data_IF_426017348504
#
_entry.id   IF_426017348504
#
_cell.length_a   1.000
_cell.length_b   1.000
_cell.length_c   1.000
_cell.angle_alpha   90.00
_cell.angle_beta   90.00
_cell.angle_gamma   90.00
#
_symmetry.space_group_name_H-M   'P 1'
#
loop_
_entity.id
_entity.type
_entity.pdbx_description
1 polymer ?
#
# COMPACT_ATOMS: atom_id res chain seq x y z
N UNK A 1 21.22 -10.36 14.48
CA UNK A 1 21.79 -10.22 13.76
C UNK A 1 20.44 -10.11 12.58
N UNK A 2 20.48 -8.72 11.82
CA UNK A 2 19.64 -8.27 11.03
C UNK A 2 18.94 -8.98 9.61
N UNK A 3 17.70 -9.73 9.65
CA UNK A 3 17.58 -10.37 8.57
C UNK A 3 17.92 -9.42 7.35
N UNK A 4 18.18 -9.67 6.26
CA UNK A 4 17.91 -9.26 5.17
C UNK A 4 16.61 -9.04 4.66
N UNK A 5 16.34 -7.93 3.88
CA UNK A 5 15.29 -7.19 3.15
C UNK A 5 15.20 -8.39 2.17
N UNK A 6 13.86 -9.20 1.98
CA UNK A 6 13.19 -10.19 1.13
C UNK A 6 13.92 -9.83 -0.06
N UNK A 7 13.71 -8.87 -0.51
CA UNK A 7 14.45 -8.34 -1.89
C UNK A 7 15.59 -8.46 -2.18
N UNK A 8 16.56 -7.98 -0.90
CA UNK A 8 17.87 -9.13 -1.42
C UNK A 8 18.46 -10.35 -1.37
N UNK A 9 17.65 -11.09 -0.45
CA UNK A 9 17.07 -12.46 -0.49
C UNK A 9 16.76 -13.12 -1.67
N UNK A 10 16.04 -12.61 -1.77
CA UNK A 10 15.92 -13.25 -3.81
C UNK A 10 16.59 -13.17 -4.35
N UNK A 11 17.58 -11.72 -4.71
CA UNK A 11 17.87 -11.31 -5.35
C UNK A 11 19.64 -12.87 -5.70
N UNK A 12 20.35 -12.67 -4.12
CA UNK A 12 21.24 -13.92 -4.22
C UNK A 12 20.08 -15.54 -4.41
N UNK A 13 19.21 -15.26 -3.94
CA UNK A 13 18.55 -17.10 -4.29
C UNK A 13 18.42 -16.97 -6.10
N UNK A 14 18.46 -15.87 -6.74
CA UNK A 14 18.11 -16.23 -8.35
C UNK A 14 19.76 -16.14 -8.55
N UNK A 15 20.56 -15.57 -8.23
CA UNK A 15 21.89 -15.70 -8.54
C UNK A 15 22.60 -17.06 -7.85
N UNK A 16 22.07 -17.59 -6.95
CA UNK A 16 23.21 -18.51 -6.33
C UNK A 16 22.07 -19.79 -7.57
N UNK A 17 21.19 -19.96 -7.65
CA UNK A 17 20.11 -20.88 -8.42
C UNK A 17 20.91 -20.48 -10.08
N UNK A 18 20.98 -20.30 -10.73
CA UNK A 18 21.58 -19.69 -11.36
C UNK A 18 23.20 -20.26 -11.93
N UNK A 19 23.54 -20.03 -10.90
CA UNK A 19 24.83 -21.00 -10.85
C UNK A 19 24.70 -22.62 -10.91
N UNK A 20 24.14 -22.79 -9.40
CA UNK A 20 23.58 -24.03 -9.71
C UNK A 20 23.30 -24.76 -10.94
N UNK A 21 22.34 -24.32 -11.48
CA UNK A 21 21.18 -24.52 -12.87
C UNK A 21 22.54 -24.96 -14.14
N UNK A 22 23.17 -23.35 -14.27
CA UNK A 22 24.52 -23.80 -14.68
C UNK A 22 25.64 -25.30 -14.29
N UNK A 23 26.31 -25.10 -13.21
CA UNK A 23 27.04 -25.88 -12.68
C UNK A 23 26.30 -27.71 -12.96
N UNK A 24 25.08 -27.84 -12.73
CA UNK A 24 24.34 -28.76 -12.83
C UNK A 24 23.74 -29.61 -14.56
N UNK A 25 24.07 -28.28 -15.42
CA UNK A 25 23.85 -28.46 -16.59
C UNK A 25 25.49 -28.86 -17.28
N UNK A 26 26.76 -28.35 -16.88
CA UNK A 26 28.06 -28.41 -17.30
C UNK A 26 28.51 -30.42 -16.75
N UNK A 27 28.02 -30.86 -15.67
CA UNK A 27 27.88 -32.09 -15.04
C UNK A 27 27.06 -32.79 -15.95
N UNK A 28 26.02 -32.53 -16.51
CA UNK A 28 25.08 -33.75 -17.17
C UNK A 28 25.59 -33.40 -18.53
N UNK A 29 25.94 -32.29 -18.91
CA UNK A 29 26.63 -32.79 -20.23
C UNK A 29 27.97 -33.42 -20.56
N UNK A 30 28.74 -33.57 -19.63
CA UNK A 30 29.94 -34.58 -19.97
C UNK A 30 29.33 -35.79 -20.21
N UNK A 31 28.89 -36.37 -18.75
CA UNK A 31 28.79 -37.64 -19.32
C UNK A 31 27.36 -38.03 -20.16
N UNK A 32 26.65 -37.84 -20.30
CA UNK A 32 25.24 -37.52 -21.06
C UNK A 32 25.28 -37.20 -22.55
N UNK A 33 25.73 -36.48 -23.04
CA UNK A 33 25.74 -35.42 -24.05
C UNK A 33 24.54 -34.61 -24.42
N UNK A 34 23.82 -34.31 -23.31
CA UNK A 34 22.27 -33.75 -23.35
C UNK A 34 22.76 -32.25 -23.47
N UNK A 35 22.13 -32.03 -24.44
CA UNK A 35 22.02 -30.41 -24.99
C UNK A 35 20.14 -29.79 -24.63
N UNK A 36 20.47 -29.20 -23.13
CA UNK A 36 19.19 -28.76 -22.71
C UNK A 36 18.63 -27.47 -23.75
N UNK A 37 17.55 -27.65 -24.13
CA UNK A 37 16.57 -26.45 -24.49
C UNK A 37 16.61 -25.57 -23.27
N UNK A 38 16.84 -24.34 -24.21
CA UNK A 38 16.69 -23.07 -23.18
C UNK A 38 15.63 -22.61 -21.96
N UNK A 39 14.35 -23.58 -22.63
CA UNK A 39 13.16 -23.40 -21.19
C UNK A 39 13.44 -24.41 -20.13
N UNK A 40 14.37 -25.07 -20.47
CA UNK A 40 14.77 -26.27 -19.78
C UNK A 40 15.41 -26.45 -18.81
N UNK A 41 16.77 -25.16 -18.92
CA UNK A 41 17.64 -24.43 -18.17
C UNK A 41 16.73 -23.62 -17.32
N UNK A 42 15.66 -22.36 -17.70
CA UNK A 42 14.88 -21.90 -17.08
C UNK A 42 13.81 -22.30 -15.68
N UNK A 43 13.15 -23.30 -16.20
CA UNK A 43 12.39 -24.19 -15.30
C UNK A 43 13.31 -24.99 -14.08
N UNK A 44 14.52 -25.57 -14.51
CA UNK A 44 15.38 -25.86 -13.54
C UNK A 44 16.13 -25.05 -12.98
N UNK A 45 16.19 -23.84 -13.04
CA UNK A 45 16.62 -22.70 -12.05
C UNK A 45 15.94 -22.22 -11.64
N UNK A 46 14.63 -22.09 -11.48
CA UNK A 46 13.23 -21.81 -11.29
C UNK A 46 12.79 -22.37 -10.26
N UNK A 47 12.80 -23.72 -10.14
CA UNK A 47 13.01 -24.89 -9.18
C UNK A 47 13.41 -24.47 -7.95
N UNK A 48 15.10 -24.73 -8.73
CA UNK A 48 15.98 -24.57 -7.71
C UNK A 48 15.68 -23.25 -6.64
N UNK A 49 15.67 -22.20 -7.27
CA UNK A 49 15.01 -20.67 -7.18
C UNK A 49 14.70 -20.63 -5.80
N UNK A 50 13.40 -21.57 -6.23
CA UNK A 50 12.04 -21.71 -5.31
C UNK A 50 12.29 -22.55 -3.85
N UNK A 51 13.26 -23.66 -4.58
CA UNK A 51 14.03 -24.42 -3.28
C UNK A 51 14.54 -23.74 -2.19
N UNK A 52 15.21 -23.19 -2.56
CA UNK A 52 16.40 -21.54 -2.42
C UNK A 52 15.59 -20.81 -1.23
N UNK A 53 14.15 -20.30 -1.62
CA UNK A 53 13.49 -19.63 -1.05
C UNK A 53 12.83 -20.17 -0.10
N UNK A 54 12.17 -21.81 -0.14
CA UNK A 54 11.93 -22.13 0.84
C UNK A 54 12.34 -22.65 2.08
N UNK A 55 13.55 -22.70 1.95
CA UNK A 55 14.91 -22.54 2.83
C UNK A 55 15.16 -21.73 3.74
N UNK A 56 15.24 -20.81 3.21
CA UNK A 56 15.79 -19.07 3.57
C UNK A 56 14.26 -18.46 3.98
N UNK A 57 12.85 -19.63 4.35
CA UNK A 57 11.74 -19.28 5.06
C UNK A 57 11.28 -17.96 4.41
N UNK A 58 11.35 -17.53 3.31
CA UNK A 58 10.69 -16.48 2.43
C UNK A 58 8.93 -16.61 2.76
N UNK A 59 8.26 -15.64 2.95
CA UNK A 59 6.61 -15.78 2.58
C UNK A 59 6.24 -16.47 1.40
N UNK A 60 5.28 -17.32 1.22
CA UNK A 60 5.21 -18.71 0.74
C UNK A 60 4.55 -18.06 -0.91
N UNK A 61 4.45 -16.37 -1.07
CA UNK A 61 3.77 -16.17 -2.58
C UNK A 61 5.14 -15.93 -3.10
N UNK A 62 6.51 -16.16 -2.43
CA UNK A 62 7.86 -16.16 -3.16
C UNK A 62 8.29 -17.11 -3.82
N UNK A 63 8.03 -18.24 -3.61
CA UNK A 63 8.52 -19.76 -3.85
C UNK A 63 7.95 -19.65 -5.84
N UNK A 64 6.64 -19.65 -5.92
CA UNK A 64 5.88 -19.11 -7.00
C UNK A 64 6.28 -18.18 -8.05
N UNK A 65 7.07 -16.82 -7.14
CA UNK A 65 7.76 -16.19 -8.16
C UNK A 65 8.87 -16.55 -9.07
N UNK A 66 9.70 -17.06 -8.29
CA UNK A 66 11.04 -17.91 -8.22
C UNK A 66 11.03 -18.61 -9.70
N UNK A 67 10.06 -19.62 -8.94
CA UNK A 67 9.42 -20.90 -10.27
C UNK A 67 9.33 -19.97 -11.57
N UNK A 68 8.35 -18.58 -11.70
CA UNK A 68 8.08 -18.14 -12.72
C UNK A 68 8.84 -16.70 -13.46
N UNK A 69 9.90 -16.70 -12.98
CA UNK A 69 10.64 -15.39 -13.12
C UNK A 69 11.48 -15.40 -14.19
N UNK A 70 12.57 -16.51 -14.35
CA UNK A 70 13.46 -17.05 -15.81
C UNK A 70 12.20 -17.11 -16.77
N UNK A 71 11.05 -17.86 -16.93
CA UNK A 71 10.38 -18.21 -18.11
C UNK A 71 9.27 -16.90 -18.57
N UNK A 72 8.95 -16.07 -17.47
CA UNK A 72 8.73 -15.11 -17.98
C UNK A 72 9.84 -13.99 -18.89
N UNK A 73 10.62 -14.02 -18.56
CA UNK A 73 11.84 -13.02 -19.51
C UNK A 73 12.22 -13.75 -20.49
N UNK A 74 11.91 -15.17 -20.56
CA UNK A 74 11.87 -15.69 -22.01
C UNK A 74 11.00 -15.79 -22.96
N UNK A 75 9.68 -15.82 -22.10
CA UNK A 75 8.48 -15.27 -22.43
C UNK A 75 8.10 -14.11 -23.39
N UNK A 76 8.80 -12.56 -22.72
CA UNK A 76 8.93 -11.45 -22.93
C UNK A 76 10.52 -11.65 -24.25
N UNK A 77 11.25 -12.12 -24.09
CA UNK A 77 12.06 -11.75 -25.02
C UNK A 77 11.41 -12.26 -26.33
N UNK A 78 10.79 -13.35 -26.55
CA UNK A 78 10.13 -14.04 -27.92
C UNK A 78 8.52 -13.50 -28.13
N UNK A 79 8.18 -12.88 -27.17
CA UNK A 79 7.26 -11.66 -27.81
C UNK A 79 7.66 -10.54 -28.14
N UNK A 80 9.25 -10.24 -28.16
CA UNK A 80 9.36 -8.84 -28.67
C UNK A 80 9.40 -7.52 -27.95
N UNK A 81 8.91 -7.21 -26.80
CA UNK A 81 8.43 -6.63 -26.02
C UNK A 81 8.72 -5.47 -26.06
N UNK A 82 8.57 -4.12 -27.13
CA UNK A 82 9.11 -2.67 -26.82
C UNK A 82 9.62 -2.65 -25.65
N UNK A 83 10.74 -2.23 -25.33
CA UNK A 83 11.29 -1.92 -24.09
C UNK A 83 10.81 -0.55 -23.05
N UNK A 84 9.90 0.36 -23.86
CA UNK A 84 9.04 1.62 -23.55
C UNK A 84 7.81 0.88 -22.31
N UNK A 85 7.23 -0.24 -22.71
CA UNK A 85 6.20 -0.63 -22.04
C UNK A 85 7.02 -1.03 -20.61
N UNK A 86 7.90 -1.87 -20.40
CA UNK A 86 8.83 -1.85 -19.37
C UNK A 86 8.52 -0.67 -18.40
N UNK A 87 9.06 0.53 -19.19
CA UNK A 87 9.72 1.63 -18.76
C UNK A 87 8.28 2.15 -18.31
N UNK A 88 7.32 2.05 -19.16
CA UNK A 88 5.47 2.65 -18.82
C UNK A 88 5.05 1.90 -17.35
N UNK A 89 5.34 0.47 -17.56
CA UNK A 89 4.90 -0.36 -16.44
C UNK A 89 5.73 0.39 -14.48
N UNK A 90 7.09 -0.07 -15.12
CA UNK A 90 7.81 0.97 -13.76
C UNK A 90 7.46 2.39 -13.53
N UNK A 91 7.01 3.19 -14.47
CA UNK A 91 6.86 4.83 -14.21
C UNK A 91 5.27 4.55 -13.72
N UNK A 92 4.71 3.93 -13.71
CA UNK A 92 3.38 3.65 -13.69
C UNK A 92 3.21 2.71 -11.94
N UNK A 93 4.20 1.69 -11.84
CA UNK A 93 4.30 1.67 -10.82
C UNK A 93 4.65 2.32 -9.36
N UNK A 94 5.57 3.64 -9.95
CA UNK A 94 6.20 4.46 -9.02
C UNK A 94 5.76 5.32 -9.08
N UNK A 95 4.59 6.04 -9.89
CA UNK A 95 3.25 7.12 -9.35
C UNK A 95 1.96 6.34 -8.37
N UNK A 96 2.07 5.07 -8.22
CA UNK A 96 1.20 4.89 -7.28
C UNK A 96 1.66 3.82 -6.15
N UNK A 97 2.62 3.85 -6.12
CA UNK A 97 3.41 3.64 -4.40
C UNK A 97 4.30 4.17 -4.46
N UNK A 98 4.73 5.85 -4.68
CA UNK A 98 5.72 6.44 -4.84
C UNK A 98 6.76 6.22 -3.40
N UNK A 99 5.94 6.44 -2.25
CA UNK A 99 6.21 6.18 -1.08
C UNK A 99 5.82 5.29 0.35
N UNK A 100 5.53 4.06 -0.85
CA UNK A 100 5.69 2.93 0.46
C UNK A 100 6.46 1.82 0.89
N UNK A 101 7.43 2.27 -0.39
CA UNK A 101 8.94 2.07 0.40
C UNK A 101 9.47 2.97 1.83
N UNK A 102 9.31 3.43 1.77
CA UNK A 102 9.50 4.54 2.96
C UNK A 102 8.95 4.76 4.28
N UNK A 103 7.20 4.80 4.01
CA UNK A 103 6.77 5.38 4.97
C UNK A 103 5.77 3.70 4.82
N UNK A 104 5.98 2.63 4.45
CA UNK A 104 5.19 1.27 4.87
C UNK A 104 3.61 1.19 5.15
N UNK A 105 2.78 2.94 4.20
CA UNK A 105 1.47 2.64 3.92
C UNK A 105 1.28 2.22 2.31
N UNK A 106 1.01 1.07 2.04
CA UNK A 106 0.47 0.60 1.03
C UNK A 106 -0.80 1.42 0.42
N UNK A 107 -0.99 1.48 -0.64
CA UNK A 107 -2.50 1.97 -1.20
C UNK A 107 -3.61 0.85 -0.97
N UNK A 108 -4.68 1.17 0.17
CA UNK A 108 -5.68 0.04 0.59
C UNK A 108 -6.66 1.21 0.52
N UNK A 109 -7.42 1.11 -0.21
CA UNK A 109 -9.59 1.93 -0.64
C UNK A 109 -10.19 1.30 0.53
N UNK A 110 -10.24 2.65 1.79
CA UNK A 110 -11.65 1.90 2.54
C UNK A 110 -13.11 1.73 1.39
N UNK A 111 -14.14 0.95 1.78
CA UNK A 111 -15.42 0.70 1.25
C UNK A 111 -16.39 1.48 1.73
N UNK A 112 -17.49 1.75 1.21
CA UNK A 112 -18.52 2.42 1.24
C UNK A 112 -19.11 2.09 2.83
N UNK A 113 -18.97 0.99 3.28
CA UNK A 113 -19.35 0.44 4.93
C UNK A 113 -18.65 1.96 5.92
N UNK A 114 -17.48 1.96 5.69
CA UNK A 114 -16.50 2.51 6.73
C UNK A 114 -16.93 4.40 5.83
N UNK A 115 -17.34 4.48 4.60
CA UNK A 115 -17.70 5.78 4.84
C UNK A 115 -19.25 6.22 5.72
N UNK A 116 -19.89 5.68 5.47
CA UNK A 116 -21.30 5.65 5.59
C UNK A 116 -21.35 5.49 7.79
N UNK A 117 -20.22 4.45 8.38
CA UNK A 117 -19.82 4.72 9.85
C UNK A 117 -19.16 5.93 10.27
N UNK A 118 -17.97 6.73 9.39
CA UNK A 118 -17.69 7.66 9.40
C UNK A 118 -18.33 8.81 9.48
N UNK A 119 -19.71 9.14 8.44
CA UNK A 119 -20.69 10.21 7.95
C UNK A 119 -21.52 10.15 9.38
N UNK A 120 -21.90 8.95 10.44
CA UNK A 120 -22.78 9.18 11.40
C UNK A 120 -21.91 9.54 12.36
N UNK A 121 -20.69 9.66 12.51
CA UNK A 121 -20.10 10.37 13.70
C UNK A 121 -19.52 12.19 13.50
N UNK A 122 -19.89 12.36 12.49
CA UNK A 122 -19.47 14.26 11.59
C UNK A 122 -20.93 14.93 12.47
N UNK A 123 -20.17 15.68 12.48
CA UNK A 123 -21.52 16.97 13.03
C UNK A 123 -22.30 17.12 12.19
N UNK A 124 -23.48 17.13 11.65
CA UNK A 124 -24.33 17.11 11.13
C UNK A 124 -24.77 18.67 10.96
N UNK A 125 -24.78 19.95 11.85
CA UNK A 125 -25.89 20.93 11.60
C UNK A 125 -24.41 22.20 11.87
N UNK A 126 -23.29 21.96 12.68
CA UNK A 126 -22.23 23.26 12.75
C UNK A 126 -20.85 23.33 11.80
N UNK A 127 -20.34 23.92 11.72
CA UNK A 127 -19.70 23.91 10.31
C UNK A 127 -18.61 23.59 11.07
N UNK A 128 -17.78 22.75 10.15
CA UNK A 128 -16.18 21.52 10.59
C UNK A 128 -15.24 21.52 9.83
N UNK A 129 -14.16 21.01 10.37
CA UNK A 129 -13.19 21.62 8.87
C UNK A 129 -12.79 19.29 9.32
N UNK A 130 -12.64 18.77 8.15
CA UNK A 130 -12.50 17.53 7.94
C UNK A 130 -11.15 17.20 6.75
N UNK A 131 -10.20 15.94 7.72
CA UNK A 131 -9.36 15.87 7.03
C UNK A 131 -8.78 14.39 6.49
N UNK A 132 -8.79 13.97 5.34
CA UNK A 132 -8.61 12.12 5.26
C UNK A 132 -7.22 12.30 5.09
N UNK A 133 -6.27 11.77 5.45
CA UNK A 133 -5.01 10.93 5.70
C UNK A 133 -4.39 10.20 5.30
N UNK A 134 -3.87 9.83 4.27
CA UNK A 134 -3.70 8.85 3.07
C UNK A 134 -4.65 8.66 2.28
N UNK A 135 -5.11 9.73 2.03
CA UNK A 135 -6.90 10.04 1.23
C UNK A 135 -7.13 8.79 -0.24
N UNK A 136 -6.03 8.51 -0.62
CA UNK A 136 -5.61 7.42 -2.16
C UNK A 136 -6.20 7.99 -3.24
N UNK A 137 -7.43 7.91 -3.73
CA UNK A 137 -8.08 8.44 -4.80
C UNK A 137 -9.32 9.59 -4.44
N UNK A 138 -9.22 9.63 -2.54
CA UNK A 138 -10.33 11.02 -2.28
C UNK A 138 -12.00 10.10 -1.77
N UNK A 139 -11.41 8.68 -1.74
CA UNK A 139 -12.75 7.95 -2.00
C UNK A 139 -14.07 8.76 -0.41
N UNK A 140 -13.61 8.49 0.58
CA UNK A 140 -14.21 9.62 1.96
C UNK A 140 -14.33 10.86 1.10
N UNK A 141 -13.58 11.84 1.62
CA UNK A 141 -14.31 13.38 1.43
C UNK A 141 -14.92 13.69 0.22
N UNK A 142 -14.86 12.62 -1.67
CA UNK A 142 -15.79 12.93 -2.13
C UNK A 142 -17.50 12.46 -1.65
N UNK A 143 -17.40 11.33 -0.98
CA UNK A 143 -18.69 10.56 -0.53
C UNK A 143 -19.39 11.82 0.32
N UNK A 144 -18.35 12.13 1.42
CA UNK A 144 -18.89 13.04 2.39
C UNK A 144 -19.45 14.44 2.15
N UNK A 145 -18.57 15.55 0.95
CA UNK A 145 -18.83 16.72 1.20
C UNK A 145 -20.75 17.02 0.23
N UNK A 146 -21.01 15.74 -0.60
CA UNK A 146 -22.04 16.23 -0.87
C UNK A 146 -23.24 16.50 0.63
N UNK A 147 -22.65 15.50 1.54
CA UNK A 147 -24.09 14.96 3.01
C UNK A 147 -24.08 16.10 3.90
N UNK A 148 -23.14 16.75 3.67
CA UNK A 148 -22.49 17.86 4.90
C UNK A 148 -22.03 19.22 3.86
N UNK A 149 -23.50 20.29 4.15
CA UNK A 149 -22.93 21.07 3.68
C UNK A 149 -21.84 22.43 4.74
N UNK A 150 -22.03 22.25 5.45
CA UNK A 150 -21.33 23.04 6.67
C UNK A 150 -19.74 22.14 6.63
N UNK A 151 -19.45 20.72 6.32
CA UNK A 151 -18.28 20.76 6.58
C UNK A 151 -17.30 21.02 5.09
N UNK A 152 -15.88 21.12 5.75
CA UNK A 152 -14.87 21.96 4.70
C UNK A 152 -14.08 20.41 5.04
N UNK A 153 -13.83 19.85 3.61
CA UNK A 153 -13.45 18.97 3.58
C UNK A 153 -11.86 18.51 2.75
N UNK A 154 -11.64 17.92 3.55
CA UNK A 154 -9.36 17.89 3.01
C UNK A 154 -9.07 16.77 2.58
N UNK A 155 -8.05 16.08 1.66
CA UNK A 155 -7.56 15.05 2.05
C UNK A 155 -6.05 15.25 1.02
N UNK A 156 -5.04 14.44 1.90
CA UNK A 156 -3.77 14.10 2.02
C UNK A 156 -3.01 13.29 0.75
N UNK A 157 -2.53 13.12 0.27
CA UNK A 157 -1.91 12.04 -0.43
C UNK A 157 -0.54 12.38 -1.02
N UNK A 158 0.77 11.30 -0.62
CA UNK A 158 1.72 11.79 -0.88
C UNK A 158 2.10 11.34 -2.52
N UNK A 159 1.27 9.77 -3.03
CA UNK A 159 1.42 9.59 -3.98
C UNK A 159 0.80 10.11 -5.26
N UNK A 160 1.78 10.98 -6.41
CA UNK A 160 1.45 11.47 -7.38
C UNK A 160 0.15 10.85 -8.36
N UNK A 161 -0.04 9.71 -8.59
CA UNK A 161 -1.03 8.87 -9.45
C UNK A 161 -2.20 9.05 -8.61
N UNK A 162 -2.45 8.97 -7.26
CA UNK A 162 -3.46 8.50 -6.20
C UNK A 162 -4.20 10.51 -6.22
N UNK A 163 -3.45 11.08 -5.47
CA UNK A 163 -3.58 12.45 -5.67
C UNK A 163 -3.85 13.28 -6.93
N UNK A 164 -3.58 12.73 -8.55
CA UNK A 164 -3.83 13.90 -8.95
C UNK A 164 -5.22 12.81 -9.66
N UNK A 165 -5.84 11.79 -9.76
CA UNK A 165 -7.09 11.22 -9.59
C UNK A 165 -8.15 11.72 -8.30
N UNK A 166 -7.24 12.21 -7.20
CA UNK A 166 -8.44 12.27 -6.31
C UNK A 166 -8.93 13.66 -7.08
N UNK A 167 -7.83 14.22 -7.35
CA UNK A 167 -8.04 15.66 -7.68
C UNK A 167 -8.98 15.81 -9.11
N UNK A 168 -8.85 15.49 -10.27
CA UNK A 168 -9.29 15.18 -11.10
C UNK A 168 -10.83 14.50 -11.01
N UNK A 169 -11.17 13.32 -10.13
CA UNK A 169 -12.48 12.75 -9.25
C UNK A 169 -13.13 14.56 -9.40
N UNK A 170 -12.68 14.86 -7.99
CA UNK A 170 -13.27 16.36 -7.61
C UNK A 170 -13.36 17.61 -8.86
N UNK A 171 -12.90 17.65 -9.69
CA UNK A 171 -13.23 18.66 -10.61
C UNK A 171 -14.43 18.30 -11.49
N UNK A 172 -14.17 17.03 -12.44
CA UNK A 172 -15.63 16.07 -12.63
C UNK A 172 -16.36 16.33 -11.79
N UNK A 173 -16.89 15.86 -10.55
CA UNK A 173 -18.26 16.15 -9.59
C UNK A 173 -18.28 17.72 -8.83
N UNK A 174 -17.05 18.82 -9.62
CA UNK A 174 -17.98 19.70 -9.25
C UNK A 174 -17.56 19.94 -7.25
N UNK A 175 -16.59 19.51 -6.82
CA UNK A 175 -16.54 18.86 -5.48
C UNK A 175 -16.11 20.20 -4.79
N UNK A 176 -16.47 20.64 -3.81
CA UNK A 176 -15.54 21.68 -2.92
C UNK A 176 -14.61 20.92 -1.86
N UNK A 177 -13.75 19.43 -2.44
CA UNK A 177 -13.45 18.87 -1.71
C UNK A 177 -11.93 19.55 -1.71
N UNK A 178 -10.80 19.86 -1.01
CA UNK A 178 -9.59 20.12 -1.72
C UNK A 178 -8.40 19.07 -0.96
N UNK A 179 -8.00 18.26 -2.57
CA UNK A 179 -6.78 17.45 -2.18
C UNK A 179 -5.38 18.12 -2.28
N UNK A 180 -4.58 17.71 -1.40
CA UNK A 180 -2.90 18.37 -1.29
C UNK A 180 -2.10 17.20 -1.57
N UNK A 181 -1.20 17.19 -2.45
CA UNK A 181 0.10 16.31 -2.79
C UNK A 181 0.93 17.00 -1.44
N UNK A 182 0.80 15.81 -0.09
CA UNK A 182 1.64 16.88 1.09
C UNK A 182 1.71 14.92 2.47
N UNK A 183 2.93 15.21 2.47
CA UNK A 183 3.40 14.41 3.59
C UNK A 183 2.32 14.61 5.25
N UNK A 184 1.78 13.58 5.57
CA UNK A 184 0.99 14.45 6.87
C UNK A 184 1.46 14.54 8.22
N UNK A 185 2.72 13.75 7.84
CA UNK A 185 3.45 14.25 8.92
C UNK A 185 4.13 15.85 9.17
N UNK A 186 3.91 16.44 7.99
CA UNK A 186 3.98 17.76 7.97
C UNK A 186 3.19 19.03 8.45
N UNK A 187 1.92 18.62 8.71
CA UNK A 187 0.56 19.13 8.45
C UNK A 187 0.19 19.18 10.34
N UNK A 188 0.03 20.29 10.27
CA UNK A 188 -0.79 21.22 11.80
C UNK A 188 -2.06 20.18 11.65
N UNK A 189 -2.11 19.21 12.97
CA UNK A 189 -3.72 18.63 12.69
C UNK A 189 -4.60 19.39 13.58
N UNK A 190 -3.90 20.36 14.28
CA UNK A 190 -4.99 21.49 15.15
C UNK A 190 -5.89 22.64 14.20
N UNK A 191 -5.45 22.45 13.00
CA UNK A 191 -6.36 22.96 11.75
C UNK A 191 -7.96 22.12 11.35
N UNK A 192 -8.07 21.18 12.54
CA UNK A 192 -8.98 20.12 11.91
C UNK A 192 -9.96 19.59 13.13
N UNK A 193 -10.93 19.96 12.93
CA UNK A 193 -11.85 19.16 13.97
C UNK A 193 -11.72 17.92 14.15
N UNK A 194 -11.95 17.30 12.45
CA UNK A 194 -12.43 15.75 12.15
C UNK A 194 -11.07 15.15 11.69
N UNK A 195 -10.05 14.18 11.95
CA UNK A 195 -9.21 13.95 11.12
C UNK A 195 -9.54 12.30 10.88
N UNK A 196 -9.27 11.31 9.99
CA UNK A 196 -9.65 10.28 9.55
C UNK A 196 -8.09 10.22 8.88
N UNK A 197 -7.94 8.62 8.90
CA UNK A 197 -6.94 7.78 8.78
C UNK A 197 -7.10 6.18 8.62
N UNK A 198 -6.58 6.03 7.78
CA UNK A 198 -6.51 4.36 7.30
C UNK A 198 -5.02 4.30 6.45
N UNK A 199 -4.06 4.19 7.06
CA UNK A 199 -2.89 4.00 7.16
C UNK A 199 -2.11 2.95 7.38
N UNK A 200 -1.16 2.29 8.17
CA UNK A 200 -0.49 0.88 8.09
C UNK A 200 -0.19 0.99 10.19
N UNK A 201 -0.31 -0.19 10.40
CA UNK A 201 0.27 -0.64 12.08
C UNK A 201 1.54 0.28 12.32
N UNK A 202 2.51 0.28 11.21
CA UNK A 202 3.72 1.14 11.61
C UNK A 202 3.48 2.61 11.53
N UNK A 203 2.52 3.11 10.75
CA UNK A 203 2.80 4.52 10.86
C UNK A 203 1.63 5.18 12.14
N UNK A 204 0.64 4.41 12.24
CA UNK A 204 -0.60 4.62 13.36
C UNK A 204 0.08 5.17 14.94
N UNK A 205 0.96 4.60 15.27
CA UNK A 205 1.59 5.25 16.86
C UNK A 205 2.55 6.60 16.48
N UNK A 206 3.34 6.48 15.50
CA UNK A 206 3.42 8.26 15.02
C UNK A 206 2.55 9.00 15.51
N UNK A 207 1.76 8.56 14.06
CA UNK A 207 -0.04 9.57 13.99
C UNK A 207 -0.42 10.19 14.88
N UNK A 208 -0.45 8.73 15.80
CA UNK A 208 -1.63 8.75 17.10
C UNK A 208 -0.56 10.03 18.16
N UNK A 209 0.37 9.97 18.27
CA UNK A 209 1.38 10.80 19.23
C UNK A 209 1.02 12.50 18.63
N UNK A 210 1.34 12.52 17.27
CA UNK A 210 1.00 13.82 16.81
C UNK A 210 -0.40 14.36 16.76
N UNK A 211 -1.74 13.74 16.81
CA UNK A 211 -3.04 14.07 16.82
C UNK A 211 -3.19 13.91 18.54
N UNK A 212 -2.68 13.64 19.75
CA UNK A 212 -2.55 14.16 20.99
C UNK A 212 -2.04 15.21 21.02
N UNK A 213 -0.55 15.47 20.49
CA UNK A 213 0.11 16.70 20.53
C UNK A 213 -0.69 18.07 20.16
N UNK A 214 -1.52 17.80 19.02
CA UNK A 214 -1.76 18.70 18.19
C UNK A 214 -3.20 19.10 17.96
N UNK A 215 -4.30 18.52 17.57
CA UNK A 215 -5.73 18.42 17.93
C UNK A 215 -6.04 18.69 19.18
N UNK A 216 -7.17 20.02 18.90
CA UNK A 216 -7.60 20.52 20.07
C UNK A 216 -8.79 20.03 20.81
N UNK A 217 -9.00 20.51 22.21
CA UNK A 217 -9.92 19.52 22.75
C UNK A 217 -11.42 19.49 21.94
N UNK A 218 -12.40 18.03 21.88
CA UNK A 218 -13.17 18.11 21.39
C UNK A 218 -12.79 17.55 19.50
N UNK A 219 -12.50 17.79 19.45
CA UNK A 219 -11.67 16.97 18.42
C UNK A 219 -12.31 15.55 17.75
N UNK A 220 -11.89 15.36 16.95
CA UNK A 220 -12.24 13.82 17.01
C UNK A 220 -11.24 13.17 15.73
N UNK A 221 -10.51 11.91 16.37
CA UNK A 221 -9.70 11.39 15.42
C UNK A 221 -10.48 10.12 15.20
N UNK A 222 -10.39 9.64 14.18
CA UNK A 222 -10.97 8.15 13.80
C UNK A 222 -10.03 7.31 12.93
N UNK A 223 -9.30 6.21 13.51
CA UNK A 223 -9.24 5.49 12.59
C UNK A 223 -9.73 4.11 12.01
N UNK A 224 -10.05 4.18 11.20
CA UNK A 224 -10.41 2.56 10.32
C UNK A 224 -8.94 1.45 10.40
N UNK A 225 -9.29 0.31 11.09
CA UNK A 225 -8.81 -1.08 11.02
C UNK A 225 -7.48 -1.10 12.41
N UNK A 226 -7.03 0.19 12.68
CA UNK A 226 -6.11 0.10 13.87
C UNK A 226 -6.56 1.14 14.97
N UNK A 227 -6.52 0.04 16.11
CA UNK A 227 -6.83 0.77 17.59
C UNK A 227 -5.13 1.18 17.24
N UNK A 228 -5.73 2.44 18.95
CA UNK A 228 -4.20 2.42 19.48
C UNK A 228 -3.98 2.06 20.84
N UNK A 229 -3.03 1.74 21.24
CA UNK A 229 -3.08 0.82 22.36
C UNK A 229 -3.22 1.31 23.60
N UNK A 230 -3.17 3.21 23.87
CA UNK A 230 -2.06 3.41 24.51
C UNK A 230 -3.52 4.14 25.03
N UNK A 231 -4.87 4.33 24.55
CA UNK A 231 -6.19 4.96 25.28
C UNK A 231 -7.03 4.26 24.38
N UNK A 232 -8.25 3.44 25.41
CA UNK A 232 -9.52 3.00 24.53
C UNK A 232 -10.52 4.24 24.32
N UNK A 233 -11.08 3.80 22.88
CA UNK A 233 -11.84 4.50 21.80
C UNK A 233 -13.26 4.86 22.48
N UNK A 234 -13.82 6.19 22.45
CA UNK A 234 -14.94 6.36 22.80
C UNK A 234 -16.06 5.76 22.08
N UNK A 235 -15.43 5.46 20.85
CA UNK A 235 -16.65 4.57 20.21
C UNK A 235 -16.37 3.87 19.26
N UNK A 236 -16.30 2.18 19.10
CA UNK A 236 -16.00 1.19 18.39
C UNK A 236 -17.39 1.08 17.84
N UNK A 237 -16.58 0.81 16.02
CA UNK A 237 -17.91 0.14 15.29
C UNK A 237 -17.61 -1.27 14.41
N UNK A 238 -18.37 -1.74 14.16
CA UNK A 238 -17.83 -2.98 13.94
C UNK A 238 -18.12 -3.17 12.33
N UNK A 239 -17.93 -3.40 11.27
CA UNK A 239 -18.43 -3.16 10.11
C UNK A 239 -18.75 -4.36 8.98
N UNK A 240 -17.89 -5.23 9.26
CA UNK A 240 -18.19 -6.76 8.81
C UNK A 240 -17.21 -7.28 10.23
N UNK A 241 -17.30 -8.71 9.75
CA UNK A 241 -16.52 -9.93 10.70
C UNK A 241 -14.79 -9.47 10.56
N UNK A 242 -14.05 -9.10 11.59
CA UNK A 242 -13.16 -9.27 11.55
C UNK A 242 -12.12 -7.83 11.69
N UNK A 243 -10.73 -7.64 12.63
CA UNK A 243 -10.71 -6.16 12.69
C UNK A 243 -10.25 -5.42 11.56
N UNK A 244 -10.28 -5.96 10.50
CA UNK A 244 -9.85 -5.26 9.24
C UNK A 244 -11.15 -4.01 8.80
N UNK A 245 -12.25 -4.05 9.79
CA UNK A 245 -13.28 -3.82 9.63
C UNK A 245 -13.86 -2.96 10.81
N UNK A 246 -13.04 -2.37 11.61
CA UNK A 246 -13.83 -1.96 13.38
C UNK A 246 -13.07 -0.10 12.55
N UNK A 247 -13.85 0.55 12.76
CA UNK A 247 -13.70 1.81 12.99
C UNK A 247 -13.79 2.16 14.33
N UNK A 248 -12.85 2.57 14.94
CA UNK A 248 -12.34 3.33 15.75
C UNK A 248 -12.13 5.17 16.04
N UNK A 249 -12.94 5.69 16.75
CA UNK A 249 -13.00 7.37 17.17
C UNK A 249 -12.37 7.28 18.87
N UNK A 250 -11.71 8.61 18.96
CA UNK A 250 -11.29 9.08 20.42
C UNK A 250 -11.69 10.80 20.18
N UNK A 251 -12.00 10.93 21.59
CA UNK A 251 -12.53 12.86 21.34
C UNK A 251 -11.21 13.24 21.86
N UNK A 252 -10.20 14.38 21.39
CA UNK A 252 -9.13 14.57 22.01
C UNK A 252 -9.44 15.26 23.21
#
# INVERSE_FOLDING_TARGET
MARLPVSLQSLVIQCMALLLAALLNLLLQTPFSYQPALWQLALVQGAIAAGLSFLWRQPAWWPPLHVGFLPAILLALQVNVPAWIYLAAFLLLVLFYWSSFRTRVPLYLSDRKAWQAVAALLPGTQPFRFIDLGSGLGGVPLYLAPRFSQGHFYGTETAPAPWLISRLRAGFKRSRVQFMRRDYATLDLADFDVVFAFLSPAAMPGLWQQAQAQMRSGSLFISLSFAVDTRQPDHVMTLAEGARHTLYAWRM
#
